data_IF_175716358179
#
_entry.id   IF_175716358179
#
_cell.length_a   1.000
_cell.length_b   1.000
_cell.length_c   1.000
_cell.angle_alpha   90.00
_cell.angle_beta   90.00
_cell.angle_gamma   90.00
#
_symmetry.space_group_name_H-M   'P 1'
#
loop_
_entity.id
_entity.type
_entity.pdbx_description
1 polymer ?
#
# COMPACT_ATOMS: atom_id res chain seq x y z
N UNK A 1 -13.23 -9.74 -14.20
CA UNK A 1 -12.05 -9.45 -14.08
C UNK A 1 -11.03 -9.82 -13.18
N UNK A 2 -10.12 -10.53 -13.12
CA UNK A 2 -9.39 -11.37 -11.97
C UNK A 2 -8.55 -9.98 -11.17
N UNK A 3 -8.81 -10.91 -9.69
CA UNK A 3 -8.31 -10.05 -8.84
C UNK A 3 -7.03 -10.59 -9.20
N UNK A 4 -5.95 -9.24 -8.90
CA UNK A 4 -4.99 -9.35 -8.49
C UNK A 4 -4.17 -8.99 -6.83
N UNK A 5 -3.42 -10.35 -6.18
CA UNK A 5 -3.12 -9.81 -4.90
C UNK A 5 -2.02 -9.95 -4.87
N UNK A 6 -1.04 -8.90 -3.97
CA UNK A 6 0.18 -8.60 -3.75
C UNK A 6 0.68 -8.90 -2.49
N UNK A 7 2.05 -8.92 -1.88
CA UNK A 7 2.39 -9.23 -0.42
C UNK A 7 3.10 -7.83 -0.51
N UNK A 8 2.89 -7.27 0.76
CA UNK A 8 3.75 -6.21 1.35
C UNK A 8 4.69 -7.07 2.32
N UNK A 9 5.93 -6.50 2.68
CA UNK A 9 7.03 -7.05 3.33
C UNK A 9 7.77 -5.67 3.79
N UNK A 10 8.43 -6.03 5.12
CA UNK A 10 9.68 -5.03 5.66
C UNK A 10 8.65 -4.17 6.32
N UNK A 11 7.48 -4.25 6.69
CA UNK A 11 6.89 -3.22 7.77
C UNK A 11 7.36 -3.27 9.02
N UNK A 12 8.53 -4.02 9.45
CA UNK A 12 8.74 -3.47 10.91
C UNK A 12 10.22 -2.61 10.96
N UNK A 13 10.08 -2.24 9.67
CA UNK A 13 11.26 -1.57 9.69
C UNK A 13 10.62 0.09 9.60
N UNK A 14 9.33 0.28 9.65
CA UNK A 14 8.50 1.37 9.64
C UNK A 14 7.61 1.05 10.60
N UNK A 15 6.55 1.04 10.34
CA UNK A 15 5.50 0.95 11.91
C UNK A 15 4.90 0.15 12.53
N UNK A 16 5.26 -1.18 11.64
CA UNK A 16 4.62 -2.86 12.12
C UNK A 16 3.51 -3.12 11.48
N UNK A 17 2.88 -3.67 12.40
CA UNK A 17 1.35 -4.31 11.73
C UNK A 17 0.23 -3.19 11.82
N UNK A 18 0.32 -2.34 12.79
CA UNK A 18 -0.51 -1.10 13.79
C UNK A 18 -1.32 -0.96 12.73
N UNK A 19 -0.89 -0.07 11.30
CA UNK A 19 -1.66 0.31 10.51
C UNK A 19 -2.02 -0.42 9.17
N UNK A 20 -1.62 -1.85 9.05
CA UNK A 20 -1.58 -2.26 7.98
C UNK A 20 -3.15 -3.97 8.43
N UNK A 21 -4.13 -2.98 8.88
CA UNK A 21 -4.94 -3.84 9.45
C UNK A 21 -6.01 -4.23 8.34
N UNK A 22 -6.63 -5.46 8.68
CA UNK A 22 -7.21 -6.40 7.45
C UNK A 22 -8.54 -5.17 7.20
N UNK A 23 -8.68 -4.64 5.82
CA UNK A 23 -9.91 -4.05 5.65
C UNK A 23 -9.75 -2.51 5.44
N UNK A 24 -8.19 -2.12 5.37
CA UNK A 24 -7.70 -0.60 5.63
C UNK A 24 -7.30 -0.86 3.80
N UNK A 25 -7.87 0.56 3.87
CA UNK A 25 -7.00 0.92 2.07
C UNK A 25 -5.33 1.65 2.01
N UNK A 26 -4.43 1.07 1.22
CA UNK A 26 -3.01 1.81 1.63
C UNK A 26 -2.85 1.56 0.06
N UNK A 27 -2.13 3.06 -0.41
CA UNK A 27 -1.62 3.44 -1.32
C UNK A 27 -0.19 3.19 -1.83
N UNK A 28 -0.22 2.08 -2.81
CA UNK A 28 1.40 1.94 -3.55
C UNK A 28 1.65 2.87 -4.65
N UNK A 29 2.78 3.27 -4.52
CA UNK A 29 3.57 4.11 -5.43
C UNK A 29 5.11 2.79 -6.08
N UNK A 30 4.84 3.05 -7.18
CA UNK A 30 6.35 2.74 -8.20
C UNK A 30 7.05 3.90 -7.70
N UNK A 31 8.73 3.10 -7.43
CA UNK A 31 9.92 3.91 -7.12
C UNK A 31 11.34 3.54 -7.87
N UNK A 32 10.92 4.13 -9.42
CA UNK A 32 11.31 3.69 -10.01
C UNK A 32 13.28 4.21 -9.62
N UNK A 33 13.60 4.79 -9.17
CA UNK A 33 14.77 5.67 -8.42
C UNK A 33 15.69 4.90 -7.33
N UNK A 34 14.78 3.87 -7.00
CA UNK A 34 15.42 2.93 -6.01
C UNK A 34 16.64 2.44 -6.35
N UNK A 35 17.51 2.82 -5.54
CA UNK A 35 18.93 2.21 -5.97
C UNK A 35 19.25 0.41 -5.28
N UNK A 36 18.06 -0.61 -5.18
CA UNK A 36 18.32 -1.83 -5.13
C UNK A 36 17.01 -2.44 -6.40
N UNK A 37 16.30 -1.38 -6.62
CA UNK A 37 15.58 -2.40 -7.61
C UNK A 37 14.42 -1.29 -8.31
N UNK A 38 15.22 -1.39 -9.80
CA UNK A 38 14.19 -0.32 -10.06
C UNK A 38 13.22 -0.45 -10.22
N UNK A 39 12.13 -2.00 -9.97
CA UNK A 39 10.70 -2.29 -9.76
C UNK A 39 10.26 -2.14 -8.57
N UNK A 40 11.08 -1.62 -7.78
CA UNK A 40 10.23 -0.97 -6.29
C UNK A 40 9.20 -0.49 -6.33
N UNK A 41 8.05 -1.33 -5.15
CA UNK A 41 6.86 -0.18 -5.45
C UNK A 41 6.97 -0.31 -3.65
N UNK A 42 6.27 0.98 -3.11
CA UNK A 42 6.22 0.93 -1.46
C UNK A 42 4.97 1.39 -1.15
N UNK A 43 4.78 0.89 -0.22
CA UNK A 43 3.56 0.94 0.45
C UNK A 43 3.11 2.53 1.57
N UNK A 44 2.48 3.08 1.53
CA UNK A 44 2.10 4.48 2.35
C UNK A 44 0.69 4.90 2.63
N UNK A 45 0.90 5.23 3.48
CA UNK A 45 -1.15 6.10 3.95
C UNK A 45 -1.02 7.38 4.43
N UNK A 46 -1.81 8.05 5.01
CA UNK A 46 -1.65 9.48 5.49
C UNK A 46 -1.15 9.07 6.76
N UNK A 47 -0.45 10.34 7.25
CA UNK A 47 -0.25 10.27 8.99
C UNK A 47 0.91 9.09 9.26
N UNK A 48 0.90 8.27 8.73
CA UNK A 48 2.50 7.31 9.12
C UNK A 48 2.91 7.09 7.74
N UNK A 49 2.98 7.77 6.82
CA UNK A 49 4.05 7.61 5.49
C UNK A 49 4.35 6.24 5.17
N UNK A 50 5.25 5.94 4.87
CA UNK A 50 6.00 5.08 4.52
C UNK A 50 5.95 3.65 4.96
N UNK A 51 4.90 2.60 4.98
CA UNK A 51 4.82 1.08 5.65
C UNK A 51 5.67 0.02 4.85
N UNK A 52 5.92 -0.06 4.02
CA UNK A 52 6.36 -1.24 3.70
C UNK A 52 6.57 -1.22 1.68
N UNK A 53 7.21 -2.17 1.04
CA UNK A 53 7.47 -2.35 0.21
C UNK A 53 6.78 -3.71 0.16
N UNK A 54 6.39 -4.01 -1.66
CA UNK A 54 5.26 -4.97 -2.35
C UNK A 54 7.00 -6.10 -2.35
N UNK A 55 6.43 -7.26 -1.85
CA UNK A 55 7.89 -8.00 -2.20
C UNK A 55 7.81 -8.28 -3.95
N UNK A 56 9.39 -8.04 -4.05
CA UNK A 56 9.58 -8.67 -5.69
C UNK A 56 10.36 -10.21 -5.17
N UNK A 57 10.70 -10.86 -4.37
CA UNK A 57 11.60 -12.18 -4.28
C UNK A 57 11.22 -13.19 -4.10
N UNK A 58 11.54 -14.16 -4.38
CA UNK A 58 10.73 -15.65 -4.71
C UNK A 58 10.88 -16.20 -2.69
N UNK A 59 11.72 -15.71 -2.11
CA UNK A 59 11.68 -16.13 -0.92
C UNK A 59 10.25 -15.28 0.11
N UNK A 60 10.15 -14.01 -0.16
CA UNK A 60 9.26 -13.14 0.40
C UNK A 60 7.72 -13.23 -0.58
N UNK A 61 7.79 -13.58 -1.62
CA UNK A 61 6.62 -13.56 -2.15
C UNK A 61 5.43 -14.57 -1.71
N UNK A 62 4.18 -14.71 -1.26
CA UNK A 62 3.36 -15.42 -0.64
C UNK A 62 2.36 -15.69 -1.69
N UNK A 63 2.39 -17.35 -2.05
CA UNK A 63 2.14 -18.07 -3.00
C UNK A 63 0.64 -17.25 -3.37
N UNK A 64 0.21 -17.54 -4.54
CA UNK A 64 -0.86 -16.81 -5.04
C UNK A 64 -1.00 -15.43 -5.29
N UNK A 65 -0.14 -15.04 -4.65
CA UNK A 65 0.46 -12.97 -4.88
C UNK A 65 1.22 -12.56 -6.46
N UNK A 66 1.29 -11.59 -6.73
CA UNK A 66 2.41 -11.02 -7.34
C UNK A 66 3.29 -10.83 -6.95
N UNK A 67 4.51 -11.01 -7.58
CA UNK A 67 6.07 -10.07 -7.34
C UNK A 67 5.69 -8.50 -7.51
N UNK A 68 6.38 -7.73 -7.10
CA UNK A 68 6.00 -6.35 -7.76
C UNK A 68 6.77 -6.22 -8.79
N UNK A 69 8.01 -7.43 -9.25
CA UNK A 69 8.00 -7.17 -11.02
C UNK A 69 7.12 -7.31 -11.73
N UNK A 70 6.20 -8.35 -11.42
CA UNK A 70 5.57 -8.70 -12.39
C UNK A 70 4.05 -7.68 -12.12
N UNK A 71 3.97 -7.17 -10.89
CA UNK A 71 2.53 -6.35 -11.25
C UNK A 71 3.40 -5.29 -11.65
N UNK A 72 4.66 -4.58 -11.81
CA UNK A 72 4.72 -3.14 -12.49
C UNK A 72 4.26 -2.67 -13.81
N UNK A 73 4.15 -3.50 -14.58
CA UNK A 73 3.91 -3.33 -16.31
C UNK A 73 2.33 -3.06 -16.12
N UNK A 74 1.63 -3.61 -14.63
CA UNK A 74 -0.36 -3.94 -14.97
C UNK A 74 -0.21 -2.60 -14.13
N UNK A 75 -0.02 -1.65 -13.62
CA UNK A 75 -0.54 -1.27 -12.54
C UNK A 75 -0.08 0.24 -13.05
N UNK A 76 -0.81 1.49 -12.51
CA UNK A 76 -0.44 2.91 -12.40
C UNK A 76 0.64 2.73 -12.01
N UNK A 77 1.24 4.32 -11.67
CA UNK A 77 2.48 4.72 -10.97
C UNK A 77 2.14 4.52 -9.71
N UNK A 78 0.86 4.88 -9.15
CA UNK A 78 -0.11 4.57 -7.98
C UNK A 78 -0.87 4.38 -7.97
N UNK A 79 -1.22 3.14 -6.94
CA UNK A 79 -2.82 2.48 -6.88
C UNK A 79 -3.09 2.18 -5.89
N UNK A 80 -4.01 1.70 -5.64
CA UNK A 80 -4.58 1.55 -3.91
C UNK A 80 -4.75 -0.23 -4.18
N UNK A 81 -4.31 -0.62 -2.58
CA UNK A 81 -4.96 -2.00 -2.51
C UNK A 81 -4.93 -1.78 -1.13
N UNK A 82 -6.03 -3.24 -1.08
CA UNK A 82 -6.80 -3.37 0.60
C UNK A 82 -5.84 -4.49 0.98
N UNK A 83 -5.57 -4.12 2.63
CA UNK A 83 -5.61 -5.34 2.87
C UNK A 83 -6.57 -5.89 3.48
N UNK A 84 -5.88 -7.92 3.10
CA UNK A 84 -7.08 -8.68 2.75
C UNK A 84 -6.73 -10.05 4.72
N UNK A 85 -5.81 -10.14 4.59
CA UNK A 85 -5.15 -10.78 5.92
C UNK A 85 -3.54 -10.20 6.21
N UNK A 86 -3.26 -10.81 7.54
CA UNK A 86 -1.67 -10.74 7.81
C UNK A 86 -1.39 -11.87 8.65
N UNK A 87 0.11 -11.49 8.69
CA UNK A 87 0.82 -12.71 9.62
C UNK A 87 1.88 -12.07 10.26
N UNK A 88 2.64 -12.54 10.55
CA UNK A 88 3.41 -11.92 11.39
C UNK A 88 4.76 -11.46 10.64
N UNK A 89 5.20 -11.55 9.20
CA UNK A 89 5.91 -11.22 8.12
C UNK A 89 5.46 -10.62 7.31
N UNK A 90 4.09 -11.10 7.03
CA UNK A 90 3.84 -10.96 5.71
C UNK A 90 2.15 -10.35 5.65
N UNK A 91 1.91 -8.97 4.62
CA UNK A 91 0.41 -8.71 4.66
C UNK A 91 -0.40 -9.23 3.39
N UNK A 92 -1.30 -9.66 3.26
CA UNK A 92 -1.46 -9.91 1.90
C UNK A 92 -2.94 -8.70 1.48
N UNK A 93 -2.12 -8.34 0.06
CA UNK A 93 -3.39 -7.26 -0.07
C UNK A 93 -4.07 -7.71 -1.38
N UNK A 94 -5.28 -6.94 -1.40
CA UNK A 94 -5.82 -6.86 -3.20
C UNK A 94 -5.84 -5.67 -4.08
N UNK A 95 -5.38 -5.53 -5.03
CA UNK A 95 -5.19 -4.59 -5.96
C UNK A 95 -7.15 -3.86 -6.22
N UNK A 96 -6.98 -2.86 -5.60
CA UNK A 96 -8.71 -1.92 -5.78
C UNK A 96 -8.63 -1.56 -6.84
N UNK A 97 -9.60 -1.83 -7.74
CA UNK A 97 -9.70 -1.12 -9.36
C UNK A 97 -10.99 -0.12 -9.59
N UNK A 98 -11.64 0.42 -8.61
CA UNK A 98 -12.57 1.16 -8.20
C UNK A 98 -11.99 2.25 -8.51
N UNK A 99 -12.71 3.44 -8.53
CA UNK A 99 -12.59 5.09 -9.34
C UNK A 99 -11.26 5.71 -8.28
N UNK A 100 -9.96 5.88 -8.62
CA UNK A 100 -9.24 6.54 -7.59
C UNK A 100 -9.69 7.76 -6.99
N UNK A 101 -10.50 8.72 -7.28
CA UNK A 101 -11.16 9.59 -6.65
C UNK A 101 -11.71 9.08 -5.25
N UNK A 102 -12.81 8.09 -5.60
CA UNK A 102 -13.39 7.70 -4.43
C UNK A 102 -12.14 6.77 -3.31
N UNK A 103 -11.67 6.16 -4.00
CA UNK A 103 -10.75 5.14 -3.31
C UNK A 103 -9.81 6.14 -2.23
N UNK A 104 -9.04 7.33 -2.74
CA UNK A 104 -8.54 8.71 -2.13
C UNK A 104 -9.11 9.52 -1.21
N UNK A 105 -11.05 9.04 -1.54
CA UNK A 105 -11.88 9.75 -0.08
C UNK A 105 -11.87 8.81 0.64
N UNK A 106 -11.93 7.41 0.45
CA UNK A 106 -11.71 6.53 1.53
C UNK A 106 -10.58 6.44 2.54
N UNK A 107 -9.61 6.62 1.79
CA UNK A 107 -8.41 6.42 2.39
C UNK A 107 -8.49 7.35 3.65
N UNK A 108 -8.93 8.62 3.36
CA UNK A 108 -8.68 9.81 3.66
C UNK A 108 -10.05 9.65 4.85
N UNK A 109 -10.61 9.49 5.06
CA UNK A 109 -11.34 8.85 5.84
C UNK A 109 -11.31 8.15 6.78
N UNK A 110 -10.65 7.12 5.99
CA UNK A 110 -10.33 6.02 7.59
C UNK A 110 -9.22 6.57 8.34
N UNK A 111 -8.74 7.88 8.26
CA UNK A 111 -7.63 8.54 8.80
C UNK A 111 -8.17 9.54 9.61
N UNK A 112 -9.40 10.11 9.55
CA UNK A 112 -10.01 11.28 9.70
C UNK A 112 -9.93 11.44 10.95
N UNK A 113 -10.42 10.22 12.40
CA UNK A 113 -10.51 10.83 13.45
C UNK A 113 -8.90 10.74 13.72
N UNK A 114 -8.00 10.51 13.33
CA UNK A 114 -6.31 9.99 13.66
C UNK A 114 -5.75 11.70 13.57
N UNK A 115 -6.37 12.51 12.92
CA UNK A 115 -6.20 13.72 12.09
C UNK A 115 -6.82 14.98 13.25
N UNK A 116 -6.21 15.63 13.67
CA UNK A 116 -6.48 16.89 14.45
C UNK A 116 -7.95 17.41 14.01
N UNK A 117 -8.64 18.01 14.70
CA UNK A 117 -9.43 19.36 13.88
C UNK A 117 -8.82 20.33 13.41
N UNK A 118 -7.60 20.63 14.06
CA UNK A 118 -7.02 21.65 13.00
C UNK A 118 -6.63 21.63 11.81
N UNK A 119 -6.90 20.54 11.28
CA UNK A 119 -6.46 20.63 9.57
C UNK A 119 -7.90 20.81 9.18
N UNK A 120 -7.27 21.79 8.06
CA UNK A 120 -8.03 22.59 7.14
C UNK A 120 -8.76 21.69 6.21
N UNK A 121 -9.77 21.90 5.26
CA UNK A 121 -10.08 21.23 4.28
C UNK A 121 -9.35 21.22 3.25
N UNK A 122 -8.65 23.01 3.21
CA UNK A 122 -7.73 23.27 2.43
C UNK A 122 -6.18 22.31 2.15
N UNK A 123 -6.15 21.66 3.27
CA UNK A 123 -4.84 21.27 3.52
C UNK A 123 -4.39 20.10 2.62
N UNK A 124 -3.38 20.16 1.88
CA UNK A 124 -3.09 18.62 0.97
C UNK A 124 -2.39 18.03 1.87
N UNK A 125 -3.25 16.64 1.29
CA UNK A 125 -2.66 15.60 2.40
C UNK A 125 -1.48 14.78 1.34
N UNK A 126 -0.31 15.12 2.02
CA UNK A 126 0.58 14.43 1.12
C UNK A 126 0.87 12.53 1.48
N UNK A 127 1.50 11.72 0.90
CA UNK A 127 1.72 10.65 1.34
C UNK A 127 2.30 9.59 0.21
#
# INVERSE_FOLDING_TARGET
MKEKYLTVTGFSYYHGLAPLRPGKLVLCRKEPDNPHDPEAIYCTVPVYGKLGYVANSVGTVAGGTMSAGRLYDNVCTAFYVRVMFTTQTKVICRVEDAEPSELKKEILTQYACEWDDELSDDEEIAF
#
